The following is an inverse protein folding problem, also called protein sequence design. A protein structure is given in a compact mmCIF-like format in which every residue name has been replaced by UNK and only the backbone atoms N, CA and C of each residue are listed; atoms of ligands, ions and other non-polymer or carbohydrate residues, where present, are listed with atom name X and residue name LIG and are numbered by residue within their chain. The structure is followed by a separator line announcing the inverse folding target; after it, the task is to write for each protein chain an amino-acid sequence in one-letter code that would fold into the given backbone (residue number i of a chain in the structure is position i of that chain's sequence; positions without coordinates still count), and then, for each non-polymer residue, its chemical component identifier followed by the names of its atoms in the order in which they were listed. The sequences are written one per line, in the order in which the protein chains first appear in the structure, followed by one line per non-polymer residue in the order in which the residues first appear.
data_IF_476186712528
#
_entry.id   IF_476186712528
#
_cell.length_a   1.000
_cell.length_b   1.000
_cell.length_c   1.000
_cell.angle_alpha   90.00
_cell.angle_beta   90.00
_cell.angle_gamma   90.00
#
_symmetry.space_group_name_H-M   'P 1'
#
loop_
_entity.id
_entity.type
_entity.pdbx_description
1 polymer ?
#
# COMPACT_ATOMS: atom_id res chain seq x y z
N UNK A 1 37.13 -22.76 -11.87
CA UNK A 1 35.90 -22.67 -11.46
C UNK A 1 35.01 -21.12 -11.72
N UNK A 2 33.76 -21.26 -11.98
CA UNK A 2 33.14 -20.38 -12.56
C UNK A 2 33.45 -19.28 -11.23
N UNK A 3 34.19 -17.73 -11.48
CA UNK A 3 33.73 -17.02 -9.95
C UNK A 3 32.17 -16.24 -10.40
N UNK A 4 31.54 -16.89 -9.30
CA UNK A 4 30.25 -15.88 -9.13
C UNK A 4 30.17 -15.16 -9.20
N UNK A 5 29.30 -14.32 -10.19
CA UNK A 5 29.06 -13.18 -10.43
C UNK A 5 28.46 -11.99 -9.15
N UNK A 6 29.66 -11.33 -8.44
CA UNK A 6 28.90 -10.79 -7.40
C UNK A 6 28.81 -9.31 -8.28
N UNK A 7 27.12 -9.11 -8.10
CA UNK A 7 26.72 -8.18 -8.58
C UNK A 7 25.80 -8.19 -7.12
N UNK A 8 25.84 -6.51 -7.20
CA UNK A 8 25.29 -5.67 -6.32
C UNK A 8 23.80 -6.19 -6.21
N UNK A 9 23.14 -6.41 -4.68
CA UNK A 9 21.42 -6.89 -5.00
C UNK A 9 20.93 -5.39 -3.92
N UNK A 10 20.07 -5.12 -5.09
CA UNK A 10 19.45 -3.40 -4.50
C UNK A 10 18.50 -3.96 -3.49
N UNK A 11 18.69 -3.39 -2.20
CA UNK A 11 17.98 -3.62 -0.81
C UNK A 11 16.91 -2.30 -0.73
N UNK A 12 16.24 -2.20 -0.41
CA UNK A 12 15.62 -1.16 0.84
C UNK A 12 15.45 -1.28 2.18
N UNK A 13 15.98 -0.34 3.08
CA UNK A 13 15.99 -0.46 3.96
C UNK A 13 15.08 0.77 4.79
N UNK A 14 15.06 0.83 6.00
CA UNK A 14 14.62 1.67 6.67
C UNK A 14 16.03 2.62 7.02
N UNK A 15 15.88 3.91 7.48
CA UNK A 15 17.17 5.03 7.52
C UNK A 15 17.80 4.79 8.74
N UNK A 16 16.72 5.21 9.49
CA UNK A 16 17.05 4.72 10.90
C UNK A 16 17.59 3.37 11.20
N UNK A 17 17.59 1.93 10.70
CA UNK A 17 18.28 0.63 10.98
C UNK A 17 19.09 0.87 9.45
N UNK A 18 19.89 1.51 8.83
CA UNK A 18 21.00 1.74 8.35
C UNK A 18 21.44 2.56 9.20
N UNK A 19 21.44 3.45 9.57
CA UNK A 19 22.32 4.72 10.93
C UNK A 19 22.68 3.55 11.72
N UNK A 20 21.86 2.80 12.27
CA UNK A 20 22.55 2.10 13.35
C UNK A 20 24.04 0.61 12.76
N UNK A 21 23.83 0.47 11.37
CA UNK A 21 24.51 -0.26 11.21
C UNK A 21 25.97 0.26 10.67
N UNK A 22 25.51 1.95 10.24
CA UNK A 22 26.90 2.74 10.29
C UNK A 22 27.84 2.99 12.02
N UNK A 23 26.88 2.96 12.43
CA UNK A 23 27.25 3.46 14.31
C UNK A 23 28.20 2.46 14.42
N UNK A 24 27.64 1.18 14.10
CA UNK A 24 28.81 -0.19 14.35
C UNK A 24 29.70 -0.48 13.33
N UNK A 25 30.02 -0.18 12.44
CA UNK A 25 31.09 0.23 11.57
C UNK A 25 31.78 1.05 12.13
N UNK A 26 31.53 2.48 12.18
CA UNK A 26 32.18 3.32 13.28
C UNK A 26 32.92 2.82 14.44
N UNK A 27 32.24 2.16 15.09
CA UNK A 27 32.46 1.72 16.09
C UNK A 27 33.88 0.72 16.37
N UNK A 28 34.05 0.44 14.96
CA UNK A 28 34.91 -0.67 14.43
C UNK A 28 34.52 -2.03 14.74
N UNK A 29 33.03 -2.40 15.20
CA UNK A 29 32.58 -3.52 15.23
C UNK A 29 32.40 -4.64 14.14
N UNK A 30 32.35 -4.03 12.86
CA UNK A 30 32.41 -4.52 11.65
C UNK A 30 33.33 -3.97 10.77
N UNK A 31 33.68 -4.47 9.29
CA UNK A 31 34.49 -4.05 8.60
C UNK A 31 33.35 -3.09 7.17
N UNK A 32 32.26 -3.50 7.69
CA UNK A 32 31.67 -2.80 6.46
C UNK A 32 29.96 -3.09 6.64
N UNK A 33 29.08 -1.79 6.81
CA UNK A 33 27.44 -2.32 6.45
C UNK A 33 27.25 -3.85 5.82
N UNK A 34 28.18 -4.07 4.53
CA UNK A 34 27.86 -4.92 3.63
C UNK A 34 28.22 -6.19 4.13
N UNK A 35 29.44 -6.08 4.87
CA UNK A 35 30.21 -7.33 5.95
C UNK A 35 28.92 -7.94 7.01
N UNK A 36 28.57 -6.80 7.42
CA UNK A 36 27.49 -7.06 8.48
C UNK A 36 26.25 -7.81 8.21
N UNK A 37 26.02 -6.99 7.10
CA UNK A 37 23.99 -7.75 5.96
C UNK A 37 24.88 -9.37 6.01
N UNK A 38 26.23 -9.30 5.43
CA UNK A 38 26.22 -11.27 4.95
C UNK A 38 26.39 -11.89 5.96
N UNK A 39 27.05 -11.15 6.90
CA UNK A 39 27.57 -12.29 7.76
C UNK A 39 26.16 -12.74 8.97
N UNK A 40 25.34 -11.20 8.82
CA UNK A 40 23.89 -11.71 9.75
C UNK A 40 22.90 -12.62 8.79
N UNK A 41 22.94 -12.28 7.47
CA UNK A 41 22.47 -13.39 6.50
C UNK A 41 22.88 -14.71 6.66
N UNK A 42 24.04 -14.90 7.10
CA UNK A 42 24.52 -16.59 7.00
C UNK A 42 24.61 -17.40 8.40
N UNK A 43 24.24 -16.48 9.17
CA UNK A 43 23.80 -17.44 10.26
C UNK A 43 22.67 -16.97 11.27
N UNK A 44 21.69 -16.28 10.25
CA UNK A 44 20.20 -16.25 10.33
C UNK A 44 19.48 -17.24 10.01
N UNK A 45 18.75 -18.18 11.20
CA UNK A 45 18.12 -19.31 10.80
C UNK A 45 16.50 -18.67 10.18
N UNK A 46 16.41 -18.86 9.13
CA UNK A 46 15.49 -18.58 8.32
C UNK A 46 13.85 -19.43 8.63
N UNK A 47 14.17 -20.59 8.79
CA UNK A 47 12.88 -21.66 9.23
C UNK A 47 12.01 -20.96 10.66
N UNK A 48 12.71 -19.78 11.74
CA UNK A 48 12.23 -19.58 12.63
C UNK A 48 11.61 -18.42 12.49
N UNK A 49 11.67 -17.93 11.17
CA UNK A 49 10.85 -16.33 10.78
C UNK A 49 10.05 -16.43 11.04
N UNK A 50 8.41 -15.69 12.23
CA UNK A 50 7.09 -15.49 12.04
C UNK A 50 7.25 -14.36 11.21
N UNK A 51 6.78 -14.61 9.73
CA UNK A 51 5.90 -13.45 8.90
C UNK A 51 5.03 -13.42 9.58
N UNK A 52 4.59 -12.37 9.92
CA UNK A 52 2.80 -11.83 10.36
C UNK A 52 2.98 -10.88 9.12
N UNK A 53 2.03 -11.80 8.29
CA UNK A 53 1.30 -10.98 7.10
C UNK A 53 -0.42 -10.86 7.55
N UNK A 54 -0.72 -9.48 7.93
CA UNK A 54 -1.85 -8.98 7.78
C UNK A 54 -2.57 -9.77 6.34
N UNK A 55 -3.94 -10.49 6.70
CA UNK A 55 -4.28 -11.03 5.34
C UNK A 55 -4.80 -10.05 4.37
N UNK A 56 -4.45 -9.85 3.42
CA UNK A 56 -4.47 -8.71 2.37
C UNK A 56 -5.90 -9.90 1.26
N UNK A 57 -6.67 -9.32 0.73
CA UNK A 57 -7.24 -9.23 -0.04
C UNK A 57 -6.98 -8.25 -1.53
N UNK A 58 -7.00 -9.04 -2.20
CA UNK A 58 -7.22 -8.29 -3.97
C UNK A 58 -8.70 -7.92 -4.60
N UNK A 59 -9.64 -6.31 -4.12
CA UNK A 59 -10.44 -5.94 -4.16
C UNK A 59 -10.88 -5.54 -5.49
N UNK A 60 -11.55 -5.15 -6.55
CA UNK A 60 -11.94 -4.66 -7.54
C UNK A 60 -13.01 -3.73 -7.26
N UNK A 61 -12.67 -2.21 -7.30
CA UNK A 61 -13.37 -1.72 -7.13
C UNK A 61 -13.28 -0.18 -8.68
N UNK A 62 -14.45 0.17 -8.70
CA UNK A 62 -15.16 0.82 -9.86
C UNK A 62 -14.63 2.72 -9.52
N UNK A 63 -13.82 3.10 -10.12
CA UNK A 63 -13.73 4.46 -9.73
C UNK A 63 -13.48 5.12 -11.08
N UNK A 64 -13.90 6.02 -10.99
CA UNK A 64 -14.15 7.35 -12.26
C UNK A 64 -12.54 7.44 -12.74
N UNK A 65 -12.28 7.77 -14.44
CA UNK A 65 -11.38 7.61 -14.65
C UNK A 65 -10.55 8.34 -14.21
N UNK A 66 -11.08 9.78 -13.95
CA UNK A 66 -10.58 10.80 -13.01
C UNK A 66 -9.15 10.59 -11.99
N UNK A 67 -10.77 10.12 -10.87
CA UNK A 67 -10.06 9.45 -9.67
C UNK A 67 -8.64 8.72 -9.87
N UNK A 68 -9.08 7.92 -10.57
CA UNK A 68 -7.73 6.64 -11.02
C UNK A 68 -6.22 7.47 -11.86
N UNK A 69 -6.72 8.35 -12.27
CA UNK A 69 -5.19 9.35 -13.08
C UNK A 69 -4.35 9.98 -12.09
N UNK A 70 -5.32 10.56 -11.05
CA UNK A 70 -4.78 11.31 -9.56
C UNK A 70 -4.68 10.50 -8.79
N UNK A 71 -5.09 9.27 -8.45
CA UNK A 71 -4.35 8.26 -7.60
C UNK A 71 -3.08 7.86 -8.40
N UNK A 72 -3.05 7.36 -9.15
CA UNK A 72 -1.58 7.00 -10.32
C UNK A 72 -0.54 8.24 -10.32
N UNK A 73 -0.82 9.15 -10.46
CA UNK A 73 0.50 11.07 -10.14
C UNK A 73 0.22 10.85 -8.64
N UNK A 74 0.14 10.86 -7.81
CA UNK A 74 -0.24 11.22 -6.49
C UNK A 74 0.89 9.93 -5.97
N UNK A 75 0.72 8.64 -6.08
CA UNK A 75 1.38 7.53 -6.04
C UNK A 75 2.95 7.74 -6.31
N UNK A 76 3.15 7.72 -7.24
CA UNK A 76 4.71 8.23 -7.66
C UNK A 76 5.22 9.18 -7.15
N UNK A 77 4.78 10.97 -6.90
CA UNK A 77 4.85 11.58 -6.31
C UNK A 77 5.11 11.79 -4.88
N UNK A 78 4.62 10.77 -4.26
CA UNK A 78 4.33 10.69 -2.86
C UNK A 78 5.59 9.50 -2.73
N UNK A 79 5.98 8.55 -3.51
CA UNK A 79 6.33 7.51 -3.33
C UNK A 79 6.22 6.64 -2.55
N UNK A 80 4.80 6.57 -2.66
CA UNK A 80 4.20 5.58 -1.92
C UNK A 80 3.20 4.46 -3.08
N UNK A 81 2.30 3.42 -2.60
CA UNK A 81 1.87 2.64 -3.44
C UNK A 81 0.09 3.13 -3.19
N UNK A 82 -0.31 3.09 -4.41
CA UNK A 82 -2.04 3.31 -4.56
C UNK A 82 -3.05 2.80 -3.49
N UNK A 83 -2.74 1.76 -2.88
CA UNK A 83 -3.36 1.38 -1.72
C UNK A 83 -3.52 1.97 -0.45
N UNK A 84 -1.69 2.17 -0.40
CA UNK A 84 -1.67 3.17 0.61
C UNK A 84 -2.19 4.47 0.58
N UNK A 85 -2.34 5.16 -0.11
CA UNK A 85 -3.09 5.81 -0.31
C UNK A 85 -4.78 6.07 -0.50
N UNK A 86 -5.41 5.22 -0.92
CA UNK A 86 -6.65 4.12 -0.67
C UNK A 86 -6.76 4.13 0.93
N UNK A 87 -6.09 3.20 1.81
CA UNK A 87 -5.94 2.75 3.10
C UNK A 87 -6.44 4.54 3.65
N UNK A 88 -5.13 4.93 3.70
CA UNK A 88 -5.58 6.51 4.40
C UNK A 88 -6.71 7.05 4.08
N UNK A 89 -6.99 7.54 3.03
CA UNK A 89 -8.50 7.95 2.62
C UNK A 89 -9.44 7.20 3.39
N UNK A 90 -9.67 6.02 2.94
CA UNK A 90 -10.57 4.93 4.00
C UNK A 90 -10.39 5.44 5.66
N UNK A 91 -9.58 5.62 6.08
CA UNK A 91 -9.66 5.45 7.43
C UNK A 91 -9.81 6.78 8.12
N UNK A 92 -9.59 8.05 6.81
CA UNK A 92 -9.83 9.76 7.16
C UNK A 92 -11.88 9.33 7.21
N UNK A 93 -12.27 8.41 6.21
CA UNK A 93 -13.69 8.40 5.98
C UNK A 93 -14.63 7.78 7.16
N UNK A 94 -13.92 6.51 7.86
CA UNK A 94 -15.09 5.98 8.33
C UNK A 94 -14.95 6.47 9.75
N UNK A 95 -14.28 7.44 10.39
CA UNK A 95 -15.11 8.35 11.54
C UNK A 95 -16.45 8.51 11.04
N UNK A 96 -16.66 9.26 9.68
CA UNK A 96 -18.05 9.99 9.44
C UNK A 96 -18.85 9.31 9.19
N UNK A 97 -19.02 7.95 8.58
CA UNK A 97 -19.83 6.77 8.49
C UNK A 97 -20.69 6.54 9.65
N UNK A 98 -20.20 6.59 10.85
CA UNK A 98 -20.12 6.10 12.51
C UNK A 98 -21.08 7.39 12.51
N UNK A 99 -21.60 8.51 12.45
CA UNK A 99 -22.49 9.39 12.48
C UNK A 99 -24.43 9.22 11.96
N UNK A 100 -24.87 8.91 12.89
CA UNK A 100 -25.89 8.11 12.57
C UNK A 100 -26.51 9.16 11.32
N UNK A 101 -26.67 8.20 9.97
CA UNK A 101 -27.59 8.53 8.66
C UNK A 101 -28.94 9.37 8.91
N UNK A 102 -29.67 9.94 9.59
CA UNK A 102 -30.74 10.52 9.48
C UNK A 102 -31.22 10.75 7.60
N UNK A 103 -31.86 10.20 7.30
CA UNK A 103 -32.65 10.86 5.81
C UNK A 103 -32.33 11.57 4.76
N UNK A 104 -32.12 10.50 3.93
CA UNK A 104 -32.35 10.83 2.51
C UNK A 104 -32.32 9.83 1.64
N UNK A 105 -33.52 8.79 1.73
CA UNK A 105 -33.50 7.73 1.02
C UNK A 105 -35.11 8.57 -0.16
N UNK A 106 -33.82 9.36 -1.29
CA UNK A 106 -34.57 9.98 -2.22
C UNK A 106 -35.47 8.76 -2.89
N UNK A 107 -36.92 9.08 -2.55
CA UNK A 107 -38.09 8.60 -3.18
C UNK A 107 -37.77 8.98 -4.84
N UNK A 108 -37.41 8.37 -5.78
CA UNK A 108 -37.37 8.50 -7.29
C UNK A 108 -38.80 8.37 -7.74
N UNK A 109 -39.57 10.02 -7.84
CA UNK A 109 -40.45 9.99 -8.79
C UNK A 109 -40.63 9.48 -9.72
N UNK A 110 -41.71 8.23 -9.75
CA UNK A 110 -41.96 7.88 -10.92
C UNK A 110 -43.30 8.45 -11.52
N UNK A 111 -42.41 9.03 -12.97
CA UNK A 111 -43.50 10.08 -13.92
C UNK A 111 -44.49 9.14 -14.49
N UNK A 112 -45.42 9.88 -14.20
CA UNK A 112 -46.69 9.59 -14.68
C UNK A 112 -46.52 9.08 -16.26
N UNK A 113 -46.99 8.18 -17.07
CA UNK A 113 -46.91 8.00 -18.19
C UNK A 113 -48.10 8.22 -18.93
N UNK A 114 -48.54 9.45 -19.37
CA UNK A 114 -50.04 9.83 -19.89
C UNK A 114 -49.98 8.76 -21.13
N UNK A 115 -51.31 7.92 -20.85
CA UNK A 115 -51.76 6.84 -22.37
C UNK A 115 -52.86 7.82 -22.64
N UNK A 116 -52.69 8.45 -23.79
CA UNK A 116 -53.59 9.67 -24.69
C UNK A 116 -54.56 8.35 -25.76
N UNK A 117 -55.19 8.76 -26.19
CA UNK A 117 -56.45 8.01 -27.60
C UNK A 117 -56.93 6.55 -27.35
N UNK A 118 -58.19 6.74 -27.09
CA UNK A 118 -59.54 6.03 -27.51
C UNK A 118 -59.46 6.73 -29.05
N UNK A 119 -60.65 5.69 -29.73
CA UNK A 119 -61.24 6.09 -30.97
C UNK A 119 -60.80 5.19 -32.04
N UNK A 120 -61.12 3.99 -32.64
CA UNK A 120 -60.89 3.77 -34.21
C UNK A 120 -62.01 3.15 -34.32
#
# INVERSE_FOLDING_TARGET
MPMKTNRPFPLVLEVDFLDRLHESVREGKAASVSAIIRTALAHYDFEKVIVLHAPQLQISVRLPLEIRKNLKKLARTKHTSISHLVRAAVEAYLPKLEAPVLAKRQTARRKPARKLRRKG
#
